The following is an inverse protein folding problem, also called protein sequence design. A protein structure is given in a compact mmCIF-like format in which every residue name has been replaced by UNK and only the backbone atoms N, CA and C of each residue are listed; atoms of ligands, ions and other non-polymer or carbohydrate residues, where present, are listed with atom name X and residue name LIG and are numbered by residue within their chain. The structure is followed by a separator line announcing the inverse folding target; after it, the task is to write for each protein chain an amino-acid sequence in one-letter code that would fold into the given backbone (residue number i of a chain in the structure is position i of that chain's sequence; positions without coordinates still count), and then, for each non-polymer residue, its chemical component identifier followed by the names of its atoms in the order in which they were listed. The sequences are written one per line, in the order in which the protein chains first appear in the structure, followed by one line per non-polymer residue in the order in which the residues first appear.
data_IF_593343997570
#
_entry.id   IF_593343997570
#
_cell.length_a   1.000
_cell.length_b   1.000
_cell.length_c   1.000
_cell.angle_alpha   90.00
_cell.angle_beta   90.00
_cell.angle_gamma   90.00
#
_symmetry.space_group_name_H-M   'P 1'
#
loop_
_entity.id
_entity.type
_entity.pdbx_description
1 polymer ?
#
# COMPACT_ATOMS: atom_id res chain seq x y z
N UNK A 1 25.91 6.46 -8.84
CA UNK A 1 24.44 6.42 -8.06
C UNK A 1 24.97 4.65 -7.24
N UNK A 2 24.73 5.02 -6.40
CA UNK A 2 25.51 4.00 -5.52
C UNK A 2 24.66 2.76 -5.47
N UNK A 3 24.98 1.73 -5.51
CA UNK A 3 24.27 0.53 -5.22
C UNK A 3 23.72 0.46 -3.63
N UNK A 4 23.96 0.56 -2.64
CA UNK A 4 23.71 0.82 -1.01
C UNK A 4 22.33 1.60 -1.53
N UNK A 5 22.39 2.70 -2.05
CA UNK A 5 21.34 3.81 -2.34
C UNK A 5 20.17 2.95 -2.75
N UNK A 6 20.39 2.29 -3.56
CA UNK A 6 19.19 1.65 -4.80
C UNK A 6 18.16 0.42 -3.91
N UNK A 7 19.50 -0.23 -3.00
CA UNK A 7 18.84 -1.61 -2.10
C UNK A 7 18.10 -0.65 -1.26
N UNK A 8 18.63 -0.05 -0.55
CA UNK A 8 18.19 1.16 0.74
C UNK A 8 16.32 1.56 0.34
N UNK A 9 16.37 2.19 -1.06
CA UNK A 9 15.29 2.52 -1.43
C UNK A 9 14.57 1.27 -2.03
N UNK A 10 14.36 0.35 -2.24
CA UNK A 10 14.14 -0.77 -2.51
C UNK A 10 13.30 -1.83 -1.19
N UNK A 11 14.53 -1.79 -0.09
CA UNK A 11 13.86 -2.20 1.08
C UNK A 11 12.90 -1.14 1.81
N UNK A 12 12.89 0.15 1.44
CA UNK A 12 12.50 1.55 2.09
C UNK A 12 10.82 1.43 1.55
N UNK A 13 11.13 0.63 0.15
CA UNK A 13 9.73 0.98 -1.00
C UNK A 13 9.13 -0.30 -1.24
N UNK A 14 9.24 -0.89 0.30
CA UNK A 14 8.45 -2.79 0.15
C UNK A 14 7.24 -2.68 0.14
N UNK A 15 6.36 -2.24 -0.25
CA UNK A 15 5.21 -2.61 -0.16
C UNK A 15 4.70 -3.87 -1.03
N UNK A 16 3.90 -4.34 -0.81
CA UNK A 16 2.72 -5.45 -2.01
C UNK A 16 1.49 -4.73 -2.33
N UNK A 17 1.17 -4.63 -3.82
CA UNK A 17 -0.47 -5.02 -3.74
C UNK A 17 -1.02 -6.35 -3.09
N UNK A 18 -1.96 -6.70 -2.52
CA UNK A 18 -2.61 -7.41 -2.38
C UNK A 18 -3.86 -8.02 -2.46
N UNK A 19 -4.47 -7.17 -2.98
CA UNK A 19 -5.57 -6.92 -3.47
C UNK A 19 -6.08 -5.79 -4.21
N UNK A 20 -7.04 -5.58 -5.44
CA UNK A 20 -7.88 -4.14 -6.04
C UNK A 20 -9.44 -4.64 -6.01
N UNK A 21 -9.84 -3.65 -5.53
CA UNK A 21 -11.30 -3.61 -5.40
C UNK A 21 -12.19 -2.29 -6.33
N UNK A 22 -13.00 -2.85 -7.30
CA UNK A 22 -13.66 -1.88 -7.96
C UNK A 22 -15.30 -1.56 -7.67
N UNK A 23 -15.26 -0.15 -7.63
CA UNK A 23 -16.41 0.51 -7.05
C UNK A 23 -16.50 1.41 -5.94
N UNK A 24 -15.02 1.39 -5.77
CA UNK A 24 -15.01 2.42 -4.62
C UNK A 24 -15.89 4.26 -4.57
N UNK A 25 -15.83 4.42 -3.64
CA UNK A 25 -16.80 6.18 -4.06
C UNK A 25 -15.48 6.91 -4.77
N UNK A 26 -14.82 7.15 -5.39
CA UNK A 26 -14.24 7.67 -5.94
C UNK A 26 -12.88 7.32 -6.80
N UNK A 27 -13.33 5.56 -7.09
CA UNK A 27 -12.36 4.92 -8.05
C UNK A 27 -11.65 3.86 -7.29
N UNK A 28 -11.03 3.06 -8.34
CA UNK A 28 -10.49 1.54 -7.70
C UNK A 28 -9.55 1.81 -5.96
N UNK A 29 -9.95 1.05 -5.51
CA UNK A 29 -9.25 0.73 -3.76
C UNK A 29 -8.63 -0.47 -4.01
N UNK A 30 -7.22 -0.25 -3.35
CA UNK A 30 -6.38 -0.98 -3.02
C UNK A 30 -5.81 -1.42 -1.93
N UNK A 31 -5.58 -2.90 -1.44
CA UNK A 31 -5.46 -3.28 -0.27
C UNK A 31 -3.92 -3.77 -0.60
N UNK A 32 -2.72 -3.12 0.64
CA UNK A 32 -1.06 -2.92 0.28
C UNK A 32 -0.96 -3.19 1.67
N UNK A 33 0.28 -4.27 1.23
CA UNK A 33 0.88 -4.88 2.02
C UNK A 33 2.08 -4.28 2.64
N UNK A 34 2.39 -3.70 4.18
CA UNK A 34 4.30 -2.19 3.62
C UNK A 34 4.05 -2.67 5.12
N UNK A 35 5.55 -2.88 5.29
CA UNK A 35 5.79 -2.62 7.00
C UNK A 35 5.68 -4.20 7.77
N UNK A 36 4.70 -4.80 7.22
CA UNK A 36 4.28 -6.23 8.17
C UNK A 36 2.61 -5.37 7.74
N UNK A 37 1.93 -4.82 7.62
CA UNK A 37 1.16 -4.19 7.95
C UNK A 37 0.31 -4.25 6.95
N UNK A 38 -1.84 -4.06 6.93
CA UNK A 38 -2.31 -4.22 5.64
C UNK A 38 -2.60 -3.34 5.65
N UNK A 39 -3.04 -2.15 4.29
CA UNK A 39 -3.86 -0.51 4.40
C UNK A 39 -4.82 -0.57 2.93
N UNK A 40 -5.70 0.22 3.57
CA UNK A 40 -6.78 0.09 2.45
C UNK A 40 -6.31 1.45 1.88
N UNK A 41 -5.86 1.64 0.04
CA UNK A 41 -5.31 2.88 -0.34
C UNK A 41 -5.60 3.23 -1.56
N UNK A 42 -6.53 4.40 -1.91
CA UNK A 42 -6.84 4.89 -3.54
C UNK A 42 -5.53 5.19 -4.47
N UNK A 43 -6.61 5.23 -5.88
CA UNK A 43 -5.16 5.06 -6.68
C UNK A 43 -4.23 6.39 -6.32
N UNK A 44 -4.35 7.52 -5.79
CA UNK A 44 -3.23 8.49 -5.82
C UNK A 44 -2.19 7.89 -4.39
N UNK A 45 -2.69 7.43 -3.53
CA UNK A 45 -1.78 7.14 -2.69
C UNK A 45 -1.40 5.52 -3.01
N UNK A 46 -1.63 5.30 -3.55
CA UNK A 46 -0.81 3.76 -4.24
C UNK A 46 0.36 4.23 -5.14
N UNK A 47 0.25 5.21 -5.80
CA UNK A 47 0.87 5.99 -7.13
C UNK A 47 1.91 6.76 -6.30
N UNK A 48 2.06 7.42 -4.78
CA UNK A 48 2.97 7.69 -4.29
C UNK A 48 3.99 6.67 -3.48
N UNK A 49 3.15 5.19 -3.34
CA UNK A 49 4.10 4.02 -2.81
C UNK A 49 5.05 3.82 -3.85
N UNK A 50 4.48 4.00 -4.85
CA UNK A 50 5.25 3.34 -5.88
C UNK A 50 6.05 4.66 -6.43
N UNK A 51 5.90 5.42 -5.97
CA UNK A 51 7.25 6.39 -6.37
C UNK A 51 8.17 6.47 -4.80
N UNK A 52 8.46 5.66 -4.13
CA UNK A 52 9.25 5.17 -2.95
C UNK A 52 9.00 6.26 -1.69
N UNK A 53 7.55 6.60 -1.55
CA UNK A 53 7.64 7.32 -0.20
C UNK A 53 6.81 6.41 0.28
N UNK A 54 7.34 5.91 2.02
CA UNK A 54 7.19 5.19 2.95
C UNK A 54 5.92 5.36 3.38
N UNK A 55 5.17 4.38 3.64
CA UNK A 55 3.73 3.63 4.14
C UNK A 55 3.65 4.71 5.72
N UNK A 56 4.74 4.75 6.52
CA UNK A 56 4.50 6.08 7.75
C UNK A 56 4.28 7.09 7.18
N UNK A 57 5.09 7.65 6.46
CA UNK A 57 4.81 9.15 5.58
C UNK A 57 3.75 9.57 4.84
N UNK A 58 2.84 8.77 4.80
CA UNK A 58 1.30 8.81 4.41
C UNK A 58 0.15 8.11 5.42
N UNK A 59 -0.66 9.42 5.01
CA UNK A 59 -1.50 9.14 6.02
C UNK A 59 -2.71 8.01 5.78
N UNK A 60 -2.69 6.69 5.69
CA UNK A 60 -3.31 5.49 5.62
C UNK A 60 -4.15 4.84 6.43
N UNK A 61 -4.87 4.25 5.69
CA UNK A 61 -5.89 3.31 6.95
C UNK A 61 -5.18 2.44 6.80
N UNK A 62 -5.31 2.00 8.23
CA UNK A 62 -4.26 0.30 7.98
C UNK A 62 -5.83 -0.57 8.59
N UNK A 63 -5.89 -2.03 8.07
CA UNK A 63 -7.16 -2.74 7.77
C UNK A 63 -6.70 -4.05 8.47
N UNK A 64 -7.72 -4.80 8.57
CA UNK A 64 -7.50 -6.23 9.35
C UNK A 64 -7.94 -7.14 7.96
N UNK A 65 -7.46 -7.90 7.46
CA UNK A 65 -7.46 -8.79 6.29
C UNK A 65 -8.64 -10.27 7.11
N UNK A 66 -8.25 -10.12 8.37
CA UNK A 66 -9.98 -11.22 8.58
C UNK A 66 -11.15 -10.60 8.57
N UNK A 67 -11.38 -9.42 8.69
CA UNK A 67 -12.62 -9.11 8.82
C UNK A 67 -13.45 -8.18 7.84
N UNK A 68 -12.99 -8.87 6.22
CA UNK A 68 -13.48 -7.77 4.85
C UNK A 68 -13.82 -9.28 4.27
N UNK A 69 -13.98 -10.85 4.69
CA UNK A 69 -14.11 -11.73 4.33
C UNK A 69 -15.51 -12.56 4.70
N UNK A 70 -16.44 -11.70 5.60
CA UNK A 70 -17.61 -12.09 6.24
C UNK A 70 -18.71 -11.08 5.87
N UNK A 71 -19.41 -11.37 4.64
CA UNK A 71 -20.52 -10.62 4.59
C UNK A 71 -20.94 -11.97 3.39
N UNK A 72 -21.66 -13.06 3.89
CA UNK A 72 -23.11 -14.02 3.96
C UNK A 72 -24.06 -12.67 3.02
#
# INVERSE_FOLDING_TARGET
MNAHLRQAIAESADFRIVTKIFGGLLGPEYTVAAGGRYYRVGQLTLDQLKRGIPAEDLDLLEVDLATDGERD
#
